data_IF_953737598015
#
_entry.id   IF_953737598015
#
_cell.length_a   1.000
_cell.length_b   1.000
_cell.length_c   1.000
_cell.angle_alpha   90.00
_cell.angle_beta   90.00
_cell.angle_gamma   90.00
#
_symmetry.space_group_name_H-M   'P 1'
#
loop_
_entity.id
_entity.type
_entity.pdbx_description
1 polymer ?
#
# COMPACT_ATOMS: atom_id res chain seq x y z
N UNK A 1 -13.69 -25.00 -9.13
CA UNK A 1 -13.99 -24.21 -8.17
C UNK A 1 -13.33 -24.53 -7.12
N UNK A 2 -12.96 -23.63 -6.27
CA UNK A 2 -12.43 -23.83 -4.93
C UNK A 2 -13.48 -24.36 -4.11
N UNK A 3 -12.60 -25.12 -2.76
CA UNK A 3 -13.39 -25.37 -1.75
C UNK A 3 -13.57 -24.18 -0.76
N UNK A 4 -14.63 -24.36 -0.03
CA UNK A 4 -14.65 -23.85 0.80
C UNK A 4 -13.58 -23.67 1.83
N UNK A 5 -13.16 -24.17 2.74
CA UNK A 5 -12.05 -24.33 2.88
C UNK A 5 -10.70 -23.27 2.29
N UNK A 6 -10.46 -24.12 1.29
CA UNK A 6 -9.18 -22.62 0.66
C UNK A 6 -9.46 -21.24 0.51
N UNK A 7 -10.57 -21.18 0.05
CA UNK A 7 -11.51 -19.40 -0.08
C UNK A 7 -11.36 -19.36 1.34
N UNK A 8 -11.27 -19.56 1.97
CA UNK A 8 -11.55 -18.70 3.38
C UNK A 8 -9.89 -19.39 3.96
N UNK A 9 -9.14 -19.80 4.39
CA UNK A 9 -7.76 -19.41 4.25
C UNK A 9 -7.03 -18.40 3.62
N UNK A 10 -7.31 -18.29 2.06
CA UNK A 10 -7.14 -17.37 1.09
C UNK A 10 -7.46 -15.63 1.61
N UNK A 11 -8.84 -15.78 1.93
CA UNK A 11 -9.03 -14.43 2.42
C UNK A 11 -8.27 -14.15 3.56
N UNK A 12 -8.66 -15.05 4.62
CA UNK A 12 -7.78 -14.76 5.77
C UNK A 12 -6.53 -13.88 5.39
N UNK A 13 -5.79 -15.25 5.07
CA UNK A 13 -4.33 -14.44 4.18
C UNK A 13 -3.84 -13.53 3.86
N UNK A 14 -5.32 -13.19 2.47
CA UNK A 14 -4.93 -11.89 2.13
C UNK A 14 -5.23 -10.80 2.87
N UNK A 15 -5.83 -10.47 3.45
CA UNK A 15 -6.62 -9.53 4.89
C UNK A 15 -5.15 -8.92 5.70
N UNK A 16 -4.29 -10.07 5.78
CA UNK A 16 -3.37 -9.82 7.27
C UNK A 16 -2.26 -9.56 6.29
N UNK A 17 -2.59 -9.60 5.03
CA UNK A 17 -1.39 -9.31 3.68
C UNK A 17 -1.21 -7.44 3.77
N UNK A 18 -2.71 -7.50 3.45
CA UNK A 18 -3.01 -5.51 3.34
C UNK A 18 -3.34 -4.82 4.68
N UNK A 19 -3.79 -5.55 5.40
CA UNK A 19 -3.98 -4.64 6.64
C UNK A 19 -3.49 -4.61 7.41
N UNK A 20 -2.20 -5.67 7.61
CA UNK A 20 -1.00 -5.68 8.61
C UNK A 20 0.23 -5.98 8.33
N UNK A 21 0.82 -4.87 7.81
CA UNK A 21 1.77 -4.45 7.01
C UNK A 21 3.24 -4.52 8.31
N UNK A 22 2.57 -4.75 9.37
CA UNK A 22 3.41 -4.99 10.44
C UNK A 22 4.35 -6.35 10.65
N UNK A 23 3.31 -7.42 10.15
CA UNK A 23 3.39 -8.88 9.50
C UNK A 23 4.63 -9.07 9.02
N UNK A 24 5.53 -10.57 9.24
CA UNK A 24 6.08 -10.60 8.04
C UNK A 24 5.24 -11.47 7.10
N UNK A 25 4.87 -11.35 5.77
CA UNK A 25 4.72 -11.73 4.45
C UNK A 25 5.34 -13.13 4.17
N UNK A 26 6.25 -13.62 4.74
CA UNK A 26 6.69 -15.22 4.66
C UNK A 26 5.65 -15.85 5.81
N UNK A 27 5.79 -15.21 7.08
CA UNK A 27 5.08 -16.46 8.47
C UNK A 27 3.84 -16.45 7.62
N UNK A 28 2.94 -15.29 7.50
CA UNK A 28 1.38 -15.13 7.00
C UNK A 28 1.52 -16.50 6.01
N UNK A 29 2.35 -16.24 4.63
CA UNK A 29 2.08 -17.37 3.57
C UNK A 29 2.10 -18.52 3.86
N UNK A 30 3.36 -19.11 4.78
CA UNK A 30 4.25 -20.36 5.76
C UNK A 30 2.58 -20.98 6.43
N UNK A 31 1.88 -20.16 7.35
CA UNK A 31 0.70 -20.51 7.85
C UNK A 31 -0.02 -20.52 7.45
N UNK A 32 -0.30 -19.98 6.36
CA UNK A 32 -1.28 -20.35 5.13
C UNK A 32 -1.70 -21.54 4.35
N UNK A 33 -0.01 -21.70 4.18
CA UNK A 33 0.01 -23.18 3.36
C UNK A 33 0.23 -24.56 4.28
N UNK A 34 0.60 -23.86 5.79
CA UNK A 34 0.47 -25.29 6.70
C UNK A 34 -1.39 -26.10 6.75
N UNK A 35 -1.69 -24.41 7.17
CA UNK A 35 -3.48 -25.11 7.72
C UNK A 35 -3.74 -25.99 5.94
N UNK A 36 -3.15 -24.97 4.99
CA UNK A 36 -3.90 -26.39 3.69
C UNK A 36 -3.82 -27.54 3.75
N UNK A 37 -2.19 -27.87 4.53
CA UNK A 37 -2.22 -29.63 4.61
C UNK A 37 -2.62 -30.00 5.56
N UNK A 38 -3.41 -29.53 6.73
CA UNK A 38 -4.10 -29.71 7.70
C UNK A 38 -5.22 -29.79 7.15
N UNK A 39 -5.72 -29.09 6.62
CA UNK A 39 -7.68 -29.14 6.41
C UNK A 39 -7.86 -29.27 4.93
N UNK A 40 -7.02 -29.54 4.02
CA UNK A 40 -7.38 -29.77 2.55
C UNK A 40 -6.10 -30.83 2.14
N UNK A 41 -6.44 -31.16 1.16
CA UNK A 41 -5.80 -32.10 0.09
C UNK A 41 -4.64 -32.01 -0.29
N UNK A 42 -3.24 -32.97 -0.75
CA UNK A 42 -1.74 -32.32 -0.77
C UNK A 42 -1.91 -31.69 -1.94
N UNK A 43 -2.91 -31.74 -2.83
CA UNK A 43 -2.49 -30.74 -4.32
C UNK A 43 -2.66 -28.94 -4.14
N UNK A 44 -2.93 -28.72 -2.81
CA UNK A 44 -4.04 -27.43 -2.65
C UNK A 44 -2.98 -26.28 -2.26
N UNK A 45 -1.68 -26.96 -1.65
CA UNK A 45 -1.19 -26.17 -0.58
C UNK A 45 0.13 -25.50 -1.61
N UNK A 46 0.44 -26.33 -2.82
CA UNK A 46 1.47 -25.52 -3.79
C UNK A 46 0.51 -23.96 -4.15
N UNK A 47 -1.04 -24.49 -4.79
CA UNK A 47 -1.57 -23.53 -5.60
C UNK A 47 -1.70 -21.95 -4.35
N UNK A 48 -1.89 -22.63 -2.91
CA UNK A 48 -2.06 -21.50 -2.01
C UNK A 48 -0.89 -20.55 -1.92
N UNK A 49 0.52 -21.35 -1.96
CA UNK A 49 1.46 -20.37 -1.70
C UNK A 49 1.76 -19.71 -3.03
N UNK A 50 1.63 -20.11 -4.32
CA UNK A 50 1.78 -19.41 -5.72
C UNK A 50 0.73 -18.63 -5.75
N UNK A 51 -0.61 -17.99 -4.87
CA UNK A 51 -1.62 -17.41 -5.06
C UNK A 51 -1.41 -16.53 -4.11
N UNK A 52 -0.52 -16.62 -2.97
CA UNK A 52 -0.49 -15.49 -1.82
C UNK A 52 0.68 -14.96 -2.18
N UNK A 53 1.73 -15.25 -2.35
CA UNK A 53 2.93 -14.72 -3.57
C UNK A 53 2.25 -13.39 -4.35
N UNK A 54 1.70 -13.80 -5.03
CA UNK A 54 1.22 -13.13 -6.68
C UNK A 54 0.32 -11.92 -5.75
N UNK A 55 -0.02 -12.16 -4.61
CA UNK A 55 -1.27 -11.59 -3.82
C UNK A 55 -0.22 -10.32 -3.58
N UNK A 56 0.54 -10.75 -2.86
CA UNK A 56 1.88 -10.11 -1.78
C UNK A 56 2.49 -9.19 -2.93
N UNK A 57 3.34 -9.40 -4.46
CA UNK A 57 3.51 -8.96 -5.37
C UNK A 57 3.05 -7.59 -5.93
N UNK A 58 1.18 -7.97 -5.64
CA UNK A 58 0.08 -7.06 -6.24
C UNK A 58 0.28 -5.59 -5.27
N UNK A 59 -0.29 -6.13 -3.86
CA UNK A 59 0.02 -5.16 -2.80
C UNK A 59 1.32 -4.20 -2.41
N UNK A 60 2.18 -4.93 -2.44
CA UNK A 60 3.60 -4.35 -2.80
C UNK A 60 3.59 -3.29 -4.03
N UNK A 61 3.54 -3.37 -4.85
CA UNK A 61 3.38 -2.28 -6.10
C UNK A 61 2.54 -1.39 -6.25
N UNK A 62 1.16 -1.89 -5.68
CA UNK A 62 0.14 -1.19 -5.43
C UNK A 62 0.64 0.34 -3.97
N UNK A 63 1.36 -0.13 -3.16
CA UNK A 63 1.76 0.78 -2.32
C UNK A 63 2.50 1.53 -2.63
N UNK A 64 3.67 0.90 -3.65
CA UNK A 64 5.18 1.38 -4.24
C UNK A 64 3.89 2.67 -5.36
N UNK A 65 3.02 2.24 -5.90
CA UNK A 65 2.41 3.98 -6.76
C UNK A 65 1.79 4.66 -5.97
N UNK A 66 1.36 4.43 -4.86
CA UNK A 66 0.68 5.57 -4.07
C UNK A 66 1.62 5.96 -3.59
N UNK A 67 2.35 5.50 -2.95
CA UNK A 67 3.93 5.99 -2.12
C UNK A 67 4.70 7.69 -3.27
N UNK A 68 4.47 6.95 -4.77
CA UNK A 68 5.07 8.22 -5.30
C UNK A 68 4.02 8.80 -6.06
N UNK A 69 3.15 8.76 -5.95
CA UNK A 69 2.03 9.96 -6.23
C UNK A 69 1.51 10.82 -4.94
N UNK A 70 1.85 10.40 -3.61
CA UNK A 70 1.75 10.98 -2.50
C UNK A 70 2.77 11.95 -2.36
N UNK A 71 3.76 11.09 -3.13
CA UNK A 71 5.12 12.30 -3.16
C UNK A 71 5.57 13.20 -3.96
N UNK A 72 4.92 12.57 -5.45
CA UNK A 72 4.63 14.18 -6.04
C UNK A 72 3.80 14.96 -5.90
N UNK A 73 2.64 14.73 -4.56
CA UNK A 73 1.34 15.82 -4.47
C UNK A 73 1.96 16.10 -3.37
N UNK A 74 2.81 15.92 -2.58
CA UNK A 74 3.72 16.79 -1.61
C UNK A 74 4.68 17.50 -2.32
N UNK A 75 5.57 17.43 -2.72
CA UNK A 75 6.44 17.72 -4.07
C UNK A 75 5.81 19.29 -4.40
N UNK A 76 4.54 19.10 -5.16
CA UNK A 76 3.68 20.00 -5.85
C UNK A 76 3.06 21.52 -4.45
N UNK A 77 2.65 20.86 -3.53
CA UNK A 77 2.29 21.69 -2.50
C UNK A 77 3.42 22.11 -1.64
N UNK A 78 4.57 22.02 -1.98
CA UNK A 78 5.86 22.68 -1.22
C UNK A 78 6.54 23.47 -1.87
N UNK A 79 6.16 23.30 -3.14
CA UNK A 79 6.74 24.06 -4.62
C UNK A 79 5.86 25.46 -4.53
N UNK A 80 4.17 25.13 -4.06
CA UNK A 80 3.47 25.98 -4.22
C UNK A 80 3.30 27.32 -3.02
N UNK A 81 3.75 26.86 -2.03
CA UNK A 81 4.02 27.62 -0.61
C UNK A 81 5.38 28.49 -0.65
N UNK A 82 6.23 27.94 -1.22
CA UNK A 82 7.32 29.19 -1.94
C UNK A 82 7.57 29.71 -2.63
N UNK A 83 6.56 29.86 -3.74
CA UNK A 83 6.29 30.91 -4.87
C UNK A 83 5.39 31.73 -4.08
N UNK A 84 4.35 31.67 -3.01
CA UNK A 84 3.36 32.44 -2.50
C UNK A 84 4.34 33.47 -1.75
N UNK A 85 5.50 33.04 -0.95
CA UNK A 85 6.43 33.88 0.28
C UNK A 85 7.17 34.82 -0.71
N UNK A 86 7.64 34.57 -2.49
CA UNK A 86 8.04 35.75 -2.77
C UNK A 86 8.00 36.49 -3.45
N UNK A 87 6.50 36.82 -3.52
CA UNK A 87 6.14 37.90 -3.83
C UNK A 87 6.35 39.57 -3.35
N UNK A 88 7.21 40.29 -3.89
CA UNK A 88 7.96 41.50 -3.29
C UNK A 88 6.57 42.62 -2.65
N UNK A 89 6.41 43.06 -1.70
CA UNK A 89 5.33 44.10 -1.20
C UNK A 89 5.73 45.10 -2.07
N UNK A 90 4.82 45.79 -2.08
CA UNK A 90 4.98 46.56 -3.17
C UNK A 90 5.50 47.62 -1.91
N UNK A 91 6.51 48.62 -2.43
CA UNK A 91 6.66 49.90 -1.52
C UNK A 91 6.03 50.88 -1.52
N UNK A 92 5.12 51.22 -0.51
CA UNK A 92 4.17 52.35 -0.47
C UNK A 92 4.63 53.39 -0.46
N UNK A 93 4.04 54.17 -1.55
CA UNK A 93 4.40 55.37 -2.19
C UNK A 93 4.09 56.36 -0.92
N UNK A 94 5.64 57.07 -1.14
CA UNK A 94 6.01 58.33 -0.63
C UNK A 94 5.07 59.48 -1.06
N UNK A 95 4.41 60.71 -0.80
CA UNK A 95 3.67 61.73 -0.96
C UNK A 95 2.22 61.52 -1.24
N UNK A 96 1.30 62.25 -0.74
CA UNK A 96 1.36 63.38 -0.09
C UNK A 96 -0.31 63.88 0.06
N UNK A 97 0.13 65.45 0.87
CA UNK A 97 -1.59 66.01 0.87
C UNK A 97 -2.23 65.84 2.35
N UNK A 98 -2.61 66.37 3.13
CA UNK A 98 -2.44 68.18 2.79
C UNK A 98 -1.98 68.63 4.65
#
# INVERSE_FOLDING_TARGET
RLSTTVRNILRLATYELYHHPELSHSVVIDEAVELCKDFVDDTSHGLTNRVLQRVYDQITEERKTKATAKKEETLKEETLKEETDKKPREPESKYKRR
#
